data_IF_406689006803
#
_entry.id   IF_406689006803
#
_cell.length_a   1.000
_cell.length_b   1.000
_cell.length_c   1.000
_cell.angle_alpha   90.00
_cell.angle_beta   90.00
_cell.angle_gamma   90.00
#
_symmetry.space_group_name_H-M   'P 1'
#
loop_
_entity.id
_entity.type
_entity.pdbx_description
1 polymer ?
#
# COMPACT_ATOMS: atom_id res chain seq x y z
N UNK A 1 3.33 -16.78 9.86
CA UNK A 1 3.45 -16.59 8.24
C UNK A 1 2.65 -16.82 7.35
N UNK A 2 2.96 -18.64 7.02
CA UNK A 2 2.21 -19.05 5.48
C UNK A 2 0.96 -18.54 5.11
N UNK A 3 -0.11 -19.07 6.14
CA UNK A 3 -0.98 -18.86 6.15
C UNK A 3 -2.18 -16.97 5.65
N UNK A 4 -0.92 -15.93 6.36
CA UNK A 4 -1.39 -14.98 5.69
C UNK A 4 -1.06 -14.80 4.52
N UNK A 5 -0.26 -14.90 4.06
CA UNK A 5 0.18 -14.92 3.10
C UNK A 5 -0.14 -15.61 2.08
N UNK A 6 -0.28 -16.86 1.74
CA UNK A 6 -1.50 -17.95 0.98
C UNK A 6 -2.87 -17.21 1.12
N UNK A 7 -3.82 -16.83 2.04
CA UNK A 7 -4.80 -16.25 1.61
C UNK A 7 -4.62 -14.91 1.01
N UNK A 8 -3.66 -13.96 1.14
CA UNK A 8 -3.56 -13.12 0.18
C UNK A 8 -3.46 -13.04 -1.25
N UNK A 9 -2.57 -14.06 -1.76
CA UNK A 9 -2.48 -14.46 -2.45
C UNK A 9 -3.60 -15.15 -2.73
N UNK A 10 -4.54 -16.05 -2.56
CA UNK A 10 -5.97 -16.64 -2.57
C UNK A 10 -6.80 -14.65 -3.04
N UNK A 11 -6.74 -14.51 -2.23
CA UNK A 11 -7.87 -13.00 -2.93
C UNK A 11 -7.14 -12.35 -4.01
N UNK A 12 -5.95 -12.04 -4.16
CA UNK A 12 -5.63 -11.44 -5.70
C UNK A 12 -6.02 -12.73 -6.79
N UNK A 13 -5.58 -13.64 -6.85
CA UNK A 13 -6.12 -14.68 -8.09
C UNK A 13 -7.58 -14.84 -8.12
N UNK A 14 -8.26 -14.46 -7.02
CA UNK A 14 -9.64 -14.54 -7.10
C UNK A 14 -9.78 -13.19 -7.95
N UNK A 15 -9.67 -11.94 -7.79
CA UNK A 15 -9.78 -10.39 -8.09
C UNK A 15 -9.77 -10.96 -9.85
N UNK A 16 -8.36 -12.04 -9.88
CA UNK A 16 -8.13 -11.86 -11.42
C UNK A 16 -9.04 -12.63 -12.14
N UNK A 17 -9.01 -14.03 -11.76
CA UNK A 17 -9.99 -14.73 -12.63
C UNK A 17 -11.41 -13.97 -12.12
N UNK A 18 -12.10 -13.20 -11.59
CA UNK A 18 -13.36 -12.69 -11.44
C UNK A 18 -13.52 -11.92 -12.90
N UNK A 19 -12.20 -11.37 -13.31
CA UNK A 19 -12.16 -10.31 -14.67
C UNK A 19 -12.83 -11.12 -15.84
N UNK A 20 -12.11 -12.52 -15.96
CA UNK A 20 -13.27 -13.50 -17.36
C UNK A 20 -14.35 -13.12 -16.54
N UNK A 21 -15.34 -13.04 -16.17
CA UNK A 21 -17.01 -13.03 -15.98
C UNK A 21 -17.18 -12.39 -16.50
N UNK A 22 -18.75 -12.56 -16.92
CA UNK A 22 -19.13 -11.72 -18.33
C UNK A 22 -19.10 -10.27 -18.32
N UNK A 23 -19.55 -9.99 -16.90
CA UNK A 23 -20.04 -8.45 -16.13
C UNK A 23 -18.66 -8.11 -16.43
N UNK A 24 -17.86 -8.28 -15.95
CA UNK A 24 -16.33 -7.72 -16.25
C UNK A 24 -15.72 -8.01 -17.35
N UNK A 25 -15.58 -8.74 -18.36
CA UNK A 25 -15.06 -8.95 -19.40
C UNK A 25 -15.90 -7.66 -20.66
N UNK A 26 -17.02 -7.87 -20.47
CA UNK A 26 -17.79 -6.73 -21.39
C UNK A 26 -16.97 -5.44 -21.25
N UNK A 27 -16.92 -5.14 -19.71
CA UNK A 27 -16.55 -3.77 -19.22
C UNK A 27 -15.21 -3.39 -19.71
N UNK A 28 -14.21 -4.30 -19.60
CA UNK A 28 -12.84 -4.71 -19.96
C UNK A 28 -12.73 -4.64 -20.85
N UNK A 29 -13.49 -5.15 -22.17
CA UNK A 29 -13.25 -4.64 -23.34
C UNK A 29 -13.89 -3.79 -23.97
N UNK A 30 -14.90 -3.15 -23.54
CA UNK A 30 -15.36 -1.39 -23.59
C UNK A 30 -14.09 -0.45 -23.05
N UNK A 31 -13.75 -0.28 -22.10
CA UNK A 31 -12.07 0.10 -22.18
C UNK A 31 -11.02 0.37 -22.57
N UNK A 32 -11.21 -1.11 -22.87
CA UNK A 32 -9.75 -1.38 -23.91
C UNK A 32 -9.69 -0.86 -25.33
N UNK A 33 -10.92 -0.86 -25.72
CA UNK A 33 -11.12 -0.49 -27.36
C UNK A 33 -11.09 0.82 -27.14
N UNK A 34 -12.15 1.88 -26.15
CA UNK A 34 -11.84 3.35 -26.07
C UNK A 34 -10.27 3.92 -25.91
N UNK A 35 -9.75 3.17 -24.97
CA UNK A 35 -8.14 3.69 -24.79
C UNK A 35 -7.67 3.31 -26.27
N UNK A 36 -7.55 2.47 -27.24
CA UNK A 36 -6.22 2.13 -28.17
C UNK A 36 -7.54 2.90 -29.26
N UNK A 37 -8.14 3.55 -29.10
CA UNK A 37 -9.23 4.49 -30.44
C UNK A 37 -8.46 5.61 -30.05
N UNK A 38 -7.99 5.93 -29.19
CA UNK A 38 -7.37 7.37 -28.29
C UNK A 38 -6.17 7.59 -28.64
N UNK A 39 -5.16 6.29 -28.40
CA UNK A 39 -4.00 5.82 -28.86
C UNK A 39 -3.43 6.13 -29.96
N UNK A 40 -4.49 5.60 -30.89
CA UNK A 40 -4.05 5.65 -32.33
C UNK A 40 -4.26 7.33 -32.98
N UNK A 41 -5.27 7.64 -32.71
CA UNK A 41 -6.12 8.98 -33.15
C UNK A 41 -4.70 9.85 -32.43
N UNK A 42 -4.86 9.99 -31.64
CA UNK A 42 -3.33 10.87 -31.07
C UNK A 42 -2.15 10.89 -31.96
N UNK A 43 -1.77 9.15 -31.34
CA UNK A 43 -0.70 9.28 -32.53
C UNK A 43 -0.74 9.60 -34.36
N UNK A 44 -1.83 9.79 -34.39
CA UNK A 44 -2.22 10.02 -35.86
C UNK A 44 -1.85 11.42 -35.94
N UNK A 45 -2.77 11.87 -35.28
CA UNK A 45 -2.92 13.39 -34.84
C UNK A 45 -0.98 13.75 -34.87
N UNK A 46 -0.39 13.51 -33.76
CA UNK A 46 1.12 13.77 -33.75
C UNK A 46 1.83 13.61 -34.66
N UNK A 47 1.92 12.63 -35.39
CA UNK A 47 2.52 11.93 -37.02
C UNK A 47 2.32 13.70 -37.51
N UNK A 48 0.85 14.07 -37.77
CA UNK A 48 0.59 15.29 -38.93
C UNK A 48 0.63 16.26 -38.57
N UNK A 49 1.05 16.50 -37.32
CA UNK A 49 0.77 17.69 -36.90
C UNK A 49 1.79 18.17 -35.96
N UNK A 50 2.74 17.70 -34.98
CA UNK A 50 3.62 17.85 -34.27
C UNK A 50 3.41 18.29 -33.11
N UNK A 51 1.77 18.16 -33.11
CA UNK A 51 1.40 18.69 -31.59
C UNK A 51 0.96 17.78 -30.43
N UNK A 52 1.71 17.67 -29.26
CA UNK A 52 1.69 16.67 -27.88
C UNK A 52 0.23 16.12 -27.53
N UNK A 53 -0.22 14.78 -27.29
CA UNK A 53 -1.49 14.91 -27.14
C UNK A 53 -1.76 15.43 -25.77
N UNK A 54 -3.36 16.53 -26.01
CA UNK A 54 -3.59 17.43 -24.95
C UNK A 54 -4.11 16.50 -23.29
N UNK A 55 -3.65 16.69 -22.36
CA UNK A 55 -4.23 15.46 -21.33
C UNK A 55 -5.70 16.07 -21.56
N UNK A 56 -6.10 14.92 -21.69
CA UNK A 56 -7.63 14.63 -21.17
C UNK A 56 -8.95 15.63 -21.27
N UNK A 57 -9.64 15.73 -22.21
CA UNK A 57 -11.19 16.51 -22.20
C UNK A 57 -12.27 16.09 -21.53
N UNK A 58 -12.33 17.04 -20.90
CA UNK A 58 -14.23 16.85 -19.86
C UNK A 58 -14.62 15.88 -20.19
N UNK A 59 -14.61 14.69 -19.79
CA UNK A 59 -15.99 13.46 -20.24
C UNK A 59 -14.88 12.57 -20.61
N UNK A 60 -13.91 12.15 -21.51
CA UNK A 60 -13.10 11.35 -21.82
C UNK A 60 -12.22 10.56 -20.42
N UNK A 61 -12.43 8.83 -21.01
CA UNK A 61 -11.49 8.12 -19.52
C UNK A 61 -10.88 8.27 -19.15
N UNK A 62 -10.71 8.18 -18.05
CA UNK A 62 -9.79 8.50 -16.95
C UNK A 62 -9.04 7.72 -16.78
N UNK A 63 -7.66 7.58 -16.53
CA UNK A 63 -7.17 6.20 -15.37
C UNK A 63 -7.49 6.27 -13.93
N UNK A 64 -7.54 4.95 -13.34
CA UNK A 64 -8.27 5.03 -12.11
C UNK A 64 -7.32 5.65 -11.30
N UNK A 65 -7.78 6.76 -10.52
CA UNK A 65 -6.32 7.39 -9.72
C UNK A 65 -5.96 8.85 -10.02
N UNK A 66 -6.30 9.22 -11.33
CA UNK A 66 -5.89 10.52 -12.04
C UNK A 66 -6.68 11.54 -11.21
N UNK A 67 -7.94 11.91 -11.14
CA UNK A 67 -9.21 12.69 -10.49
C UNK A 67 -10.20 12.14 -9.85
N UNK A 68 -9.80 10.92 -9.34
CA UNK A 68 -10.56 10.96 -7.80
C UNK A 68 -10.36 11.47 -6.72
N UNK A 69 -11.20 12.37 -6.10
CA UNK A 69 -10.42 13.08 -4.81
C UNK A 69 -10.05 11.67 -4.34
N UNK A 70 -9.08 11.94 -3.67
CA UNK A 70 -8.69 10.58 -2.47
C UNK A 70 -10.18 10.16 -1.91
N UNK A 71 -10.51 9.20 -2.33
CA UNK A 71 -11.53 8.17 -1.66
C UNK A 71 -11.51 8.65 -0.15
N UNK A 72 -12.79 9.10 0.76
CA UNK A 72 -12.49 8.70 2.03
C UNK A 72 -11.86 7.62 2.99
N UNK A 73 -11.44 6.76 2.22
CA UNK A 73 -10.99 5.41 2.27
C UNK A 73 -9.55 5.80 1.34
N UNK A 74 -8.69 6.53 2.32
CA UNK A 74 -7.25 7.03 1.95
C UNK A 74 -6.90 5.67 2.15
N UNK A 75 -6.11 5.33 1.04
CA UNK A 75 -5.40 4.41 0.76
C UNK A 75 -4.33 4.63 2.75
N UNK A 76 -4.45 3.57 3.59
CA UNK A 76 -3.94 4.11 4.81
C UNK A 76 -2.45 3.31 4.94
N UNK A 77 -1.94 2.90 3.54
CA UNK A 77 -0.86 2.15 3.35
C UNK A 77 0.24 3.31 2.83
N UNK A 78 -0.12 4.61 2.17
CA UNK A 78 0.37 5.35 1.82
C UNK A 78 0.70 6.36 3.23
N UNK A 79 1.97 5.27 3.88
CA UNK A 79 2.84 6.53 4.39
C UNK A 79 4.35 6.73 3.62
N UNK A 80 4.10 8.08 3.58
CA UNK A 80 5.18 9.18 2.81
C UNK A 80 6.47 8.44 3.77
N UNK A 81 7.04 7.61 3.11
CA UNK A 81 8.80 7.38 3.45
C UNK A 81 9.16 9.15 3.44
N UNK A 82 9.17 10.02 4.21
CA UNK A 82 9.93 10.86 4.35
C UNK A 82 12.05 10.87 4.46
N UNK A 83 12.46 10.29 5.32
CA UNK A 83 13.89 9.97 5.45
C UNK A 83 14.17 9.21 6.58
N UNK A 84 15.00 8.39 6.74
CA UNK A 84 15.77 7.79 7.51
C UNK A 84 15.83 8.13 8.75
N UNK A 85 15.83 9.38 8.82
CA UNK A 85 15.61 10.25 10.38
C UNK A 85 14.39 9.82 11.12
N UNK A 86 13.16 10.49 10.19
CA UNK A 86 11.80 9.97 10.40
C UNK A 86 11.31 9.24 10.33
N UNK A 87 11.67 7.91 9.98
CA UNK A 87 11.39 6.62 10.07
C UNK A 87 12.10 5.68 11.39
N UNK A 88 13.40 6.11 11.68
CA UNK A 88 13.72 6.27 13.14
C UNK A 88 13.20 6.93 14.53
N UNK A 89 12.75 7.99 14.17
CA UNK A 89 11.77 8.78 14.95
C UNK A 89 10.53 8.64 15.34
N UNK A 90 9.91 7.25 13.99
CA UNK A 90 8.35 6.70 14.06
C UNK A 90 8.72 5.51 14.54
N UNK A 91 9.95 4.73 14.62
CA UNK A 91 10.18 3.56 15.23
C UNK A 91 10.10 3.79 16.38
N UNK A 92 10.63 4.85 16.66
CA UNK A 92 10.96 5.15 18.19
C UNK A 92 10.10 5.38 19.26
N UNK A 93 8.86 6.51 18.78
CA UNK A 93 8.07 6.90 19.18
C UNK A 93 6.75 5.58 19.61
N UNK A 94 6.66 4.77 18.44
CA UNK A 94 5.71 3.38 18.49
C UNK A 94 6.50 2.50 19.14
N UNK A 95 7.81 1.69 19.41
CA UNK A 95 7.99 0.89 19.98
C UNK A 95 9.56 1.12 21.56
N UNK A 96 9.35 2.19 22.17
CA UNK A 96 9.94 2.56 22.88
C UNK A 96 9.05 2.25 24.94
N UNK A 97 9.92 1.29 25.20
CA UNK A 97 9.12 0.48 26.25
C UNK A 97 8.91 1.73 27.41
N UNK A 98 7.62 2.43 27.05
CA UNK A 98 7.22 2.81 27.87
C UNK A 98 5.35 2.28 28.06
N UNK A 99 4.91 2.59 29.54
CA UNK A 99 3.57 2.33 30.08
C UNK A 99 2.53 2.63 28.90
N UNK A 100 2.72 3.81 28.10
CA UNK A 100 1.72 4.10 27.56
C UNK A 100 1.59 3.70 26.04
N UNK A 101 2.80 3.52 25.55
CA UNK A 101 2.94 2.79 24.27
C UNK A 101 2.17 1.55 24.20
N UNK A 102 2.82 0.44 25.45
CA UNK A 102 2.63 -1.09 25.63
C UNK A 102 0.99 -0.98 25.83
N UNK A 103 0.09 -0.24 26.23
CA UNK A 103 -1.23 0.04 26.62
C UNK A 103 -2.11 0.08 24.85
N UNK A 104 -1.02 1.18 23.97
CA UNK A 104 -1.71 2.03 22.77
C UNK A 104 -1.29 0.98 21.84
N UNK A 105 -0.11 0.14 21.45
CA UNK A 105 0.51 -0.65 20.82
C UNK A 105 0.52 -1.88 21.36
N UNK A 106 -0.30 -2.33 21.90
CA UNK A 106 -0.01 -4.08 22.95
C UNK A 106 -0.31 -5.47 21.41
N UNK A 107 -0.99 -4.92 20.48
CA UNK A 107 -1.18 -5.32 19.53
C UNK A 107 0.42 -5.90 18.46
N UNK A 108 1.30 -5.06 18.42
CA UNK A 108 2.40 -4.83 17.70
C UNK A 108 3.23 -5.65 18.26
N UNK A 109 3.53 -5.55 19.74
CA UNK A 109 4.47 -6.67 20.25
C UNK A 109 4.24 -7.93 20.17
N UNK A 110 4.72 -9.03 20.14
CA UNK A 110 4.68 -10.27 20.25
C UNK A 110 5.85 -11.35 20.40
N UNK A 111 6.26 -10.62 21.26
CA UNK A 111 7.75 -11.56 22.07
C UNK A 111 8.15 -10.28 23.20
N UNK A 112 7.81 -10.83 24.24
CA UNK A 112 8.78 -10.27 25.49
C UNK A 112 9.70 -11.18 26.05
N UNK A 113 10.85 -10.11 26.45
CA UNK A 113 12.17 -10.35 27.79
C UNK A 113 12.03 -10.06 28.87
N UNK A 114 12.61 -11.10 29.82
CA UNK A 114 12.68 -10.64 31.46
C UNK A 114 14.08 -10.19 31.63
N UNK A 115 14.61 -8.86 31.93
CA UNK A 115 15.84 -8.20 31.40
C UNK A 115 16.38 -8.01 33.33
N UNK A 116 17.37 -8.00 33.79
CA UNK A 116 17.63 -7.70 35.11
C UNK A 116 18.04 -6.05 34.74
N UNK A 117 17.19 -5.55 35.64
CA UNK A 117 17.07 -3.61 35.75
C UNK A 117 17.95 -3.77 36.87
N UNK A 118 17.81 -2.37 37.03
CA UNK A 118 18.62 -1.75 38.09
C UNK A 118 18.48 -2.07 39.42
N UNK A 119 18.79 -2.99 40.81
CA UNK A 119 18.81 -3.49 41.88
C UNK A 119 18.47 -4.75 41.37
N UNK A 120 18.56 -5.78 40.71
CA UNK A 120 18.11 -7.01 40.51
C UNK A 120 16.52 -7.26 40.16
N UNK A 121 16.09 -6.61 39.98
CA UNK A 121 14.35 -5.89 39.81
C UNK A 121 14.37 -6.71 38.14
N UNK A 122 13.55 -7.65 37.88
CA UNK A 122 13.16 -8.21 36.40
C UNK A 122 12.69 -7.04 36.01
N UNK A 123 12.91 -6.67 34.52
CA UNK A 123 12.16 -5.43 33.68
C UNK A 123 11.69 -6.23 32.63
N UNK A 124 10.22 -6.16 32.15
CA UNK A 124 9.94 -6.60 30.81
C UNK A 124 10.03 -5.77 29.75
N UNK A 125 10.91 -6.21 28.94
CA UNK A 125 10.89 -5.31 27.48
C UNK A 125 10.05 -6.52 26.46
N UNK A 126 9.03 -5.37 25.83
CA UNK A 126 8.38 -6.25 24.78
C UNK A 126 9.02 -5.53 23.21
N UNK A 127 8.95 -6.61 22.54
CA UNK A 127 9.87 -6.46 21.24
C UNK A 127 8.76 -7.07 19.83
N UNK A 128 8.97 -7.21 18.87
CA UNK A 128 8.55 -7.78 17.44
C UNK A 128 10.00 -8.45 17.24
N UNK A 129 8.94 -9.59 16.90
CA UNK A 129 10.35 -10.69 16.14
C UNK A 129 10.69 -10.03 14.48
N UNK A 130 9.92 -9.60 14.01
CA UNK A 130 9.89 -8.88 12.54
C UNK A 130 11.18 -7.95 12.90
N UNK A 131 11.29 -7.44 13.60
CA UNK A 131 12.04 -6.01 13.74
C UNK A 131 13.91 -6.86 14.19
N UNK A 132 13.21 -7.78 15.08
CA UNK A 132 14.72 -8.39 15.69
C UNK A 132 15.21 -9.22 14.74
N UNK A 133 14.75 -10.09 14.03
CA UNK A 133 14.86 -11.01 13.42
C UNK A 133 15.77 -10.26 11.80
N UNK A 134 15.69 -9.28 11.53
CA UNK A 134 16.27 -8.18 10.44
C UNK A 134 17.41 -7.79 10.88
N UNK A 135 17.57 -7.49 12.49
CA UNK A 135 18.42 -6.92 13.13
C UNK A 135 19.28 -7.76 13.86
N UNK A 136 19.41 -8.65 14.34
CA UNK A 136 19.99 -9.37 15.20
C UNK A 136 20.98 -10.08 14.72
#
# INVERSE_FOLDING_TARGET
AMFREWMLTKIVNGERASYSAPKFARMQERTRSQMLEDIVANLANHAETGQIPKPYRRGSWRPIGHMRPSSPLLDSVRDQFEDYDQLAKDFTRVFLNNAANLEINANLFDVSFLVPGQQKQKVRFNGVRAILGVRS
#
